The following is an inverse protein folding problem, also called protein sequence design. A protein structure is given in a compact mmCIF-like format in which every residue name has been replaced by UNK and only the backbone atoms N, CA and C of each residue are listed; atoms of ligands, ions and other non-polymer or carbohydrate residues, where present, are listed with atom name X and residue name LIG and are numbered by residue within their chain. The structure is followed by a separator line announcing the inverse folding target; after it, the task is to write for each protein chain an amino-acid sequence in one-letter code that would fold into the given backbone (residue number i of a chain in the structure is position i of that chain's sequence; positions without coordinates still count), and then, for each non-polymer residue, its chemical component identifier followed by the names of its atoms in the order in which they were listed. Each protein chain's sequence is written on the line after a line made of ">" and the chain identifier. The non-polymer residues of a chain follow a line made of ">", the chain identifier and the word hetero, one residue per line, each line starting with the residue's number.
data_IF_166891866899
#
_entry.id   IF_166891866899
#
_cell.length_a   1.000
_cell.length_b   1.000
_cell.length_c   1.000
_cell.angle_alpha   90.00
_cell.angle_beta   90.00
_cell.angle_gamma   90.00
#
_symmetry.space_group_name_H-M   'P 1'
#
loop_
_entity.id
_entity.type
_entity.pdbx_description
1 polymer ?
#
# COMPACT_ATOMS: atom_id res chain seq x y z
N UNK A 1 20.55 29.21 45.51
CA UNK A 1 19.14 28.60 45.36
C UNK A 1 18.36 28.59 44.28
N UNK A 2 17.99 27.47 42.82
CA UNK A 2 18.06 27.44 41.53
C UNK A 2 16.74 27.71 41.38
N UNK A 3 15.85 28.16 40.31
CA UNK A 3 14.42 28.63 40.17
C UNK A 3 14.29 27.95 38.32
N UNK A 4 14.36 27.12 37.77
CA UNK A 4 14.30 27.20 36.16
C UNK A 4 12.79 27.06 36.37
N UNK A 5 11.75 27.53 35.54
CA UNK A 5 10.36 26.70 35.55
C UNK A 5 10.27 25.41 34.43
N UNK A 6 10.28 24.39 35.06
CA UNK A 6 10.03 23.26 33.91
C UNK A 6 8.25 23.68 33.68
N UNK A 7 7.92 23.88 32.46
CA UNK A 7 6.80 23.81 31.53
C UNK A 7 6.58 22.20 31.50
N UNK A 8 5.56 21.56 31.87
CA UNK A 8 5.35 20.15 31.85
C UNK A 8 4.27 19.98 30.13
N UNK A 9 4.27 18.54 29.43
CA UNK A 9 3.62 18.16 28.51
C UNK A 9 3.82 18.50 26.99
N UNK A 10 5.26 17.51 26.62
CA UNK A 10 5.08 17.21 25.67
C UNK A 10 4.55 16.28 24.96
N UNK A 11 3.30 16.76 24.33
CA UNK A 11 2.90 16.03 24.20
C UNK A 11 3.31 14.95 22.37
N UNK A 12 4.22 15.12 21.67
CA UNK A 12 4.73 14.68 20.22
C UNK A 12 5.04 12.65 20.86
N UNK A 13 4.93 12.42 21.57
CA UNK A 13 5.70 10.98 22.16
C UNK A 13 4.66 10.09 22.29
N UNK A 14 3.60 10.67 22.81
CA UNK A 14 2.53 9.20 22.84
C UNK A 14 1.46 9.37 22.03
N UNK A 15 1.49 9.68 21.16
CA UNK A 15 1.33 9.23 19.75
C UNK A 15 1.56 8.44 18.47
N UNK A 16 3.17 8.45 19.03
CA UNK A 16 3.91 7.87 17.97
C UNK A 16 4.33 6.37 19.09
N UNK A 17 3.90 6.41 20.37
CA UNK A 17 3.65 5.35 21.22
C UNK A 17 2.80 4.39 21.15
N UNK A 18 1.62 4.78 20.72
CA UNK A 18 0.32 4.41 20.68
C UNK A 18 0.10 3.76 19.94
N UNK A 19 0.76 4.18 18.48
CA UNK A 19 0.75 3.66 17.01
C UNK A 19 2.04 3.02 16.81
N UNK A 20 2.89 2.97 17.57
CA UNK A 20 3.66 2.05 17.92
C UNK A 20 3.58 0.55 18.89
N UNK A 21 3.03 0.92 19.58
CA UNK A 21 1.72 -0.19 20.66
C UNK A 21 1.11 -0.84 20.05
N UNK A 22 -0.06 -0.50 19.26
CA UNK A 22 -1.06 -1.04 17.89
C UNK A 22 -0.39 -1.94 17.17
N UNK A 23 0.36 -1.12 16.33
CA UNK A 23 1.27 -1.90 15.53
C UNK A 23 2.17 -3.13 16.05
N UNK A 24 3.03 -2.84 17.08
CA UNK A 24 3.31 -4.35 17.80
C UNK A 24 2.22 -5.19 18.49
N UNK A 25 0.96 -5.03 18.91
CA UNK A 25 0.45 -5.93 18.99
C UNK A 25 -0.09 -6.73 17.88
N UNK A 26 -0.77 -5.79 17.06
CA UNK A 26 -0.92 -6.70 14.90
C UNK A 26 0.47 -7.58 14.70
N UNK A 27 1.84 -7.07 14.93
CA UNK A 27 2.87 -8.15 15.03
C UNK A 27 2.78 -9.25 15.95
N UNK A 28 2.90 -9.36 16.81
CA UNK A 28 2.81 -10.11 17.77
C UNK A 28 1.44 -11.10 17.43
N UNK A 29 0.39 -10.68 16.68
CA UNK A 29 -0.64 -11.74 16.04
C UNK A 29 -0.11 -12.23 15.03
N UNK A 30 0.75 -11.71 13.92
CA UNK A 30 1.40 -12.23 12.97
C UNK A 30 2.46 -13.03 12.72
N UNK A 31 3.14 -13.08 13.74
CA UNK A 31 4.48 -13.60 14.13
C UNK A 31 3.93 -15.65 14.73
N UNK A 32 2.54 -15.50 14.84
CA UNK A 32 1.90 -16.99 15.24
C UNK A 32 2.06 -17.36 13.82
N UNK A 33 1.88 -17.07 12.83
CA UNK A 33 1.44 -17.87 11.44
C UNK A 33 2.60 -17.46 10.30
N UNK A 34 3.67 -17.56 10.71
CA UNK A 34 4.88 -17.50 9.30
C UNK A 34 5.87 -18.46 9.29
N UNK A 35 5.82 -19.14 8.47
CA UNK A 35 6.66 -20.54 8.35
C UNK A 35 8.38 -20.42 7.65
N UNK A 36 8.33 -19.08 7.07
CA UNK A 36 9.49 -19.06 6.28
C UNK A 36 10.60 -17.72 6.29
N UNK A 37 10.95 -17.96 7.71
CA UNK A 37 12.17 -17.00 8.18
C UNK A 37 13.65 -18.32 8.02
N UNK A 38 14.12 -18.02 7.15
CA UNK A 38 15.18 -18.68 5.94
C UNK A 38 15.24 -18.26 4.67
N UNK A 39 15.89 -17.72 3.76
CA UNK A 39 16.83 -17.44 2.75
C UNK A 39 17.70 -16.37 2.41
N UNK A 40 19.07 -16.72 1.71
CA UNK A 40 19.67 -15.34 1.34
C UNK A 40 19.43 -15.15 0.24
N UNK A 41 20.27 -14.21 -0.55
CA UNK A 41 19.95 -13.49 -1.59
C UNK A 41 21.15 -13.28 -2.34
N UNK A 42 21.62 -13.24 -3.13
CA UNK A 42 22.49 -12.30 -4.18
C UNK A 42 22.25 -11.59 -5.70
N UNK A 43 22.66 -10.95 -6.14
CA UNK A 43 22.79 -9.84 -7.32
C UNK A 43 21.63 -9.28 -7.97
N UNK A 44 22.64 -7.61 -8.08
CA UNK A 44 21.21 -6.71 -9.37
C UNK A 44 21.79 -7.09 -10.41
N UNK A 45 20.52 -6.48 -11.45
CA UNK A 45 20.93 -6.23 -12.92
C UNK A 45 20.38 -4.73 -12.89
N UNK A 46 20.95 -4.55 -14.47
CA UNK A 46 20.72 -2.69 -14.61
C UNK A 46 19.38 -2.04 -15.13
N UNK A 47 19.03 -0.81 -15.44
CA UNK A 47 17.62 0.50 -15.44
C UNK A 47 17.52 -0.19 -16.76
N UNK A 48 16.28 0.10 -16.58
CA UNK A 48 15.17 -0.11 -17.79
C UNK A 48 15.29 1.20 -18.67
N UNK A 49 15.25 0.69 -20.30
CA UNK A 49 14.85 1.77 -21.37
C UNK A 49 13.53 0.96 -21.50
N UNK A 50 12.70 2.25 -22.28
CA UNK A 50 11.20 1.92 -23.12
C UNK A 50 10.79 0.37 -23.55
N UNK A 51 9.71 -0.07 -23.42
CA UNK A 51 9.61 -1.57 -23.19
C UNK A 51 8.68 -2.14 -24.50
N UNK A 52 9.00 -2.53 -25.01
CA UNK A 52 8.62 -3.46 -26.42
C UNK A 52 7.24 -4.38 -26.00
N UNK A 53 6.82 -4.67 -27.65
CA UNK A 53 5.34 -5.25 -27.00
C UNK A 53 5.47 -6.63 -26.12
N UNK A 54 6.39 -7.55 -26.25
CA UNK A 54 6.85 -7.98 -25.25
C UNK A 54 7.20 -7.87 -23.62
N UNK A 55 7.72 -6.79 -24.00
CA UNK A 55 7.85 -5.88 -22.45
C UNK A 55 6.10 -5.39 -22.32
N UNK A 56 5.41 -5.44 -22.82
CA UNK A 56 4.14 -5.32 -22.18
C UNK A 56 3.35 -6.08 -22.33
N UNK A 57 3.84 -7.34 -22.68
CA UNK A 57 3.19 -8.65 -22.54
C UNK A 57 3.80 -9.09 -21.26
N UNK A 58 4.97 -9.15 -20.44
CA UNK A 58 5.82 -9.23 -19.97
C UNK A 58 5.26 -8.41 -18.13
N UNK A 59 5.02 -7.01 -19.04
CA UNK A 59 3.88 -6.11 -17.65
C UNK A 59 3.14 -6.18 -17.36
N UNK A 60 2.09 -6.77 -18.45
CA UNK A 60 0.69 -7.59 -18.06
C UNK A 60 0.81 -8.66 -17.41
N UNK A 61 1.69 -9.13 -17.81
CA UNK A 61 2.17 -10.68 -17.07
C UNK A 61 2.57 -10.85 -15.27
N UNK A 62 3.39 -9.24 -15.30
CA UNK A 62 3.61 -9.25 -14.06
C UNK A 62 2.49 -8.67 -13.01
N UNK A 63 1.40 -8.04 -13.44
CA UNK A 63 0.45 -7.94 -12.32
C UNK A 63 -0.46 -8.71 -12.14
N UNK A 64 -0.49 -9.85 -12.86
CA UNK A 64 -1.45 -10.58 -12.30
C UNK A 64 -2.60 -9.97 -12.16
N UNK A 65 -3.40 -9.13 -13.16
CA UNK A 65 -4.70 -8.21 -13.08
C UNK A 65 -4.73 -7.19 -11.31
N UNK A 66 -3.51 -7.38 -10.69
CA UNK A 66 -3.34 -5.85 -9.38
C UNK A 66 -3.94 -5.28 -10.14
N UNK A 67 -3.86 -3.99 -11.25
CA UNK A 67 -4.67 -2.65 -11.84
C UNK A 67 -6.02 -2.79 -11.27
N UNK A 68 -6.47 -4.33 -11.48
CA UNK A 68 -8.08 -3.62 -11.42
C UNK A 68 -8.31 -3.06 -9.59
N UNK A 69 -7.19 -3.67 -8.68
CA UNK A 69 -7.31 -3.07 -7.05
C UNK A 69 -6.62 -1.70 -7.14
N UNK A 70 -5.72 -1.39 -7.70
CA UNK A 70 -4.93 -0.07 -8.11
C UNK A 70 -6.08 1.05 -8.63
N UNK A 71 -6.73 0.46 -9.47
CA UNK A 71 -7.92 1.44 -9.89
C UNK A 71 -8.99 1.92 -8.99
N UNK A 72 -9.02 0.60 -7.91
CA UNK A 72 -10.12 1.01 -6.96
C UNK A 72 -9.56 1.46 -5.67
N UNK A 73 -8.94 1.47 -5.21
CA UNK A 73 -8.05 1.88 -4.22
C UNK A 73 -7.93 3.57 -4.09
N UNK A 74 -7.67 4.14 -5.00
CA UNK A 74 -8.27 5.62 -5.05
C UNK A 74 -9.46 6.11 -5.23
N UNK A 75 -10.15 5.34 -5.72
CA UNK A 75 -11.46 5.96 -5.50
C UNK A 75 -12.57 5.41 -4.51
N UNK A 76 -11.55 4.45 -3.45
CA UNK A 76 -11.43 4.61 -2.04
C UNK A 76 -11.43 5.56 -1.19
N UNK A 77 -9.97 5.80 -1.65
CA UNK A 77 -9.16 6.90 -0.95
C UNK A 77 -9.84 8.20 -1.40
N UNK A 78 -10.60 8.59 -2.53
CA UNK A 78 -10.65 9.57 -3.24
C UNK A 78 -9.84 10.46 -3.57
N UNK A 79 -9.13 9.86 -4.58
CA UNK A 79 -7.49 10.57 -5.10
C UNK A 79 -7.81 10.56 -6.43
N UNK A 80 -7.30 11.30 -6.99
CA UNK A 80 -6.83 10.88 -8.90
C UNK A 80 -5.68 11.34 -9.07
N UNK A 81 -4.77 11.59 -7.95
CA UNK A 81 -3.46 12.01 -8.64
C UNK A 81 -2.07 11.47 -7.79
N UNK A 82 -0.88 11.14 -8.28
CA UNK A 82 0.13 10.64 -7.64
C UNK A 82 0.67 12.06 -6.64
N UNK A 83 0.35 12.81 -6.50
CA UNK A 83 0.40 14.30 -5.46
C UNK A 83 -0.49 14.26 -4.86
N UNK A 84 -1.46 13.53 -4.67
CA UNK A 84 -2.39 13.86 -3.63
C UNK A 84 -1.69 13.61 -2.38
N UNK A 85 -2.38 15.08 -1.78
CA UNK A 85 -2.31 14.95 0.02
C UNK A 85 -3.66 14.58 0.65
N UNK A 86 -3.58 14.13 1.50
CA UNK A 86 -5.13 14.34 2.37
C UNK A 86 -6.13 15.67 2.31
N UNK A 87 -6.99 15.37 2.07
CA UNK A 87 -8.22 16.67 1.70
C UNK A 87 -8.02 16.69 0.24
N UNK A 88 -6.66 16.45 -0.79
CA UNK A 88 -6.14 17.03 -1.90
C UNK A 88 -6.24 15.80 -2.68
N UNK A 89 -7.18 15.06 -3.25
CA UNK A 89 -7.23 14.42 -3.85
C UNK A 89 -7.20 14.35 -5.45
N UNK A 90 -6.70 15.81 -6.08
CA UNK A 90 -6.68 16.03 -7.47
C UNK A 90 -4.91 16.39 -7.07
N UNK A 91 -4.29 16.59 -6.09
CA UNK A 91 -2.77 16.42 -6.23
C UNK A 91 -2.43 18.26 -6.85
N UNK A 92 -3.49 19.08 -6.68
CA UNK A 92 -3.22 20.55 -6.71
C UNK A 92 -2.25 21.46 -5.57
N UNK A 93 -2.13 20.60 -5.17
CA UNK A 93 -0.72 20.93 -3.60
C UNK A 93 -1.21 21.94 -2.66
N UNK A 94 -2.42 22.27 -2.46
CA UNK A 94 -3.68 23.32 -1.77
C UNK A 94 -2.90 22.86 -0.17
N UNK A 95 -3.03 22.19 0.00
CA UNK A 95 -2.96 21.49 1.56
C UNK A 95 -1.13 21.30 2.05
N UNK A 96 -0.45 21.32 0.77
CA UNK A 96 0.90 20.99 1.01
C UNK A 96 1.57 21.58 2.20
N UNK A 97 2.28 21.67 3.20
CA UNK A 97 2.74 22.45 4.34
C UNK A 97 3.93 23.55 3.79
N UNK A 98 4.01 24.09 4.20
CA UNK A 98 5.15 25.27 3.30
C UNK A 98 6.89 24.92 3.64
N UNK A 99 7.15 24.50 2.11
CA UNK A 99 8.42 23.94 2.43
C UNK A 99 9.02 22.78 1.84
N UNK A 100 7.57 22.06 1.57
CA UNK A 100 7.19 20.52 1.53
C UNK A 100 7.02 20.42 0.10
N UNK A 101 7.42 19.51 -1.02
CA UNK A 101 7.44 19.11 -2.05
C UNK A 101 6.02 18.31 -2.02
N UNK A 102 5.56 18.63 -3.31
CA UNK A 102 4.80 17.48 -3.28
C UNK A 102 5.38 15.61 -3.75
N UNK A 103 4.15 14.82 -3.34
CA UNK A 103 4.73 13.24 -3.30
C UNK A 103 5.79 12.86 -4.28
N UNK A 104 5.32 12.94 -5.65
CA UNK A 104 6.14 11.99 -6.44
C UNK A 104 7.79 13.03 -6.82
N UNK A 105 8.16 14.09 -6.02
CA UNK A 105 8.97 14.76 -5.82
C UNK A 105 9.80 14.52 -4.15
N UNK A 106 9.44 13.78 -3.29
CA UNK A 106 9.36 13.48 -2.34
C UNK A 106 10.22 12.11 -2.63
N UNK A 107 11.26 12.25 -1.38
CA UNK A 107 11.90 10.60 -1.00
C UNK A 107 11.06 9.83 -0.31
N UNK A 108 11.24 8.43 -0.17
CA UNK A 108 10.77 7.55 0.89
C UNK A 108 10.90 8.52 2.13
N UNK A 109 12.35 8.58 2.57
CA UNK A 109 12.36 9.09 3.84
C UNK A 109 11.48 10.97 4.13
N UNK A 110 11.57 11.65 3.17
CA UNK A 110 11.35 12.94 3.34
C UNK A 110 9.29 12.72 3.75
N UNK A 111 8.78 11.58 2.77
CA UNK A 111 7.36 11.18 3.01
C UNK A 111 7.30 11.21 4.40
N UNK A 112 7.93 10.34 4.69
CA UNK A 112 7.77 9.62 6.23
C UNK A 112 7.49 10.53 7.43
N UNK A 113 9.03 11.58 7.04
CA UNK A 113 9.60 12.87 8.12
C UNK A 113 8.23 13.99 7.82
N UNK A 114 7.98 14.17 6.82
CA UNK A 114 6.58 15.10 6.53
C UNK A 114 5.16 15.05 6.90
N UNK A 115 4.94 14.01 7.90
CA UNK A 115 4.14 13.62 8.58
C UNK A 115 3.43 14.38 9.33
N UNK A 116 4.07 14.98 10.47
CA UNK A 116 3.68 15.31 11.80
C UNK A 116 3.68 16.97 11.48
N UNK A 117 3.99 17.35 10.04
CA UNK A 117 3.28 18.75 9.46
C UNK A 117 2.12 18.80 8.66
N UNK A 118 2.38 17.50 7.96
CA UNK A 118 0.84 17.57 7.26
C UNK A 118 -0.12 17.25 8.14
N UNK A 119 -0.02 16.17 9.56
CA UNK A 119 -0.97 16.39 10.39
C UNK A 119 -1.37 17.89 10.80
N UNK A 120 -0.36 18.64 10.75
CA UNK A 120 -0.78 20.19 11.16
C UNK A 120 -1.43 20.87 10.47
N UNK A 121 -1.46 20.71 9.00
CA UNK A 121 -1.84 21.45 8.28
C UNK A 121 -2.97 20.72 7.54
N UNK A 122 -3.57 19.53 7.50
CA UNK A 122 -4.32 19.12 6.66
C UNK A 122 -4.89 17.89 7.65
N UNK A 123 -4.97 17.66 8.65
CA UNK A 123 -5.21 16.86 9.76
C UNK A 123 -5.35 15.40 9.75
N UNK A 124 -4.39 14.97 8.60
CA UNK A 124 -3.88 13.85 8.80
C UNK A 124 -2.59 13.68 7.43
N UNK A 125 -1.48 12.44 7.38
CA UNK A 125 -0.45 13.09 7.05
C UNK A 125 -0.58 11.81 5.53
N UNK A 126 -1.70 11.04 4.95
CA UNK A 126 -1.61 10.68 4.30
C UNK A 126 -1.21 11.24 2.91
N UNK A 127 -0.72 10.48 2.20
CA UNK A 127 0.12 10.91 0.91
C UNK A 127 0.38 10.02 -0.45
N UNK A 128 -0.14 10.66 -1.29
CA UNK A 128 -0.21 9.98 -3.17
C UNK A 128 -1.05 9.37 -3.48
N UNK A 129 -1.44 8.48 -4.65
CA UNK A 129 -2.62 7.97 -4.97
C UNK A 129 -3.51 7.33 -4.19
N UNK A 130 -2.23 6.28 -3.86
CA UNK A 130 -2.81 5.40 -2.66
C UNK A 130 -2.93 5.93 -1.64
N UNK A 131 -2.74 6.86 -0.98
CA UNK A 131 -2.97 7.45 0.56
C UNK A 131 -2.28 6.89 1.26
N UNK A 132 -0.33 6.54 1.11
CA UNK A 132 0.40 6.08 1.70
C UNK A 132 0.72 6.87 3.27
N UNK A 133 0.64 6.08 4.15
CA UNK A 133 0.47 6.42 6.03
C UNK A 133 2.03 5.71 5.91
N UNK A 134 3.09 7.18 7.16
CA UNK A 134 4.18 6.84 7.22
C UNK A 134 4.79 5.24 7.77
N UNK A 135 4.09 4.76 8.71
CA UNK A 135 4.40 3.32 9.16
C UNK A 135 4.31 2.26 8.05
N UNK A 136 3.12 2.10 7.21
CA UNK A 136 3.39 1.90 5.44
C UNK A 136 4.60 2.07 4.67
N UNK A 137 5.29 3.32 4.23
CA UNK A 137 5.74 3.87 3.60
C UNK A 137 7.30 2.87 4.31
N UNK A 138 7.38 2.96 5.85
CA UNK A 138 8.92 2.16 6.55
C UNK A 138 9.04 1.12 6.65
N UNK A 139 7.47 0.47 6.55
CA UNK A 139 7.44 -1.02 6.36
C UNK A 139 7.86 -1.71 5.17
N UNK A 140 7.49 -1.08 4.00
CA UNK A 140 7.47 -1.32 2.27
C UNK A 140 8.74 -1.07 2.34
N UNK A 141 9.37 0.23 2.84
CA UNK A 141 10.69 0.40 3.04
C UNK A 141 12.20 -1.03 3.18
N UNK A 142 11.21 -1.69 4.39
CA UNK A 142 12.17 -2.65 4.80
C UNK A 142 11.66 -4.22 4.04
N UNK A 143 10.41 -4.28 3.57
CA UNK A 143 10.39 -5.42 3.00
C UNK A 143 10.78 -5.45 1.65
N UNK A 144 11.38 -4.45 0.82
CA UNK A 144 11.21 -4.43 -0.30
C UNK A 144 13.10 -3.89 -0.85
N UNK A 145 13.32 -3.81 0.68
CA UNK A 145 14.60 -3.32 0.56
C UNK A 145 15.26 -1.78 0.31
N UNK A 146 14.62 -1.52 0.25
CA UNK A 146 14.35 0.08 -0.15
C UNK A 146 15.50 0.81 0.79
N UNK A 147 16.18 2.24 0.57
CA UNK A 147 17.76 2.71 1.05
C UNK A 147 16.69 3.69 1.75
N UNK A 148 15.53 4.76 1.27
CA UNK A 148 14.65 5.50 1.28
C UNK A 148 15.38 6.61 0.98
N UNK A 149 16.34 6.69 0.00
CA UNK A 149 16.21 8.11 -1.02
C UNK A 149 15.55 7.45 -1.95
N UNK A 150 15.11 6.56 -2.38
CA UNK A 150 14.12 6.85 -3.50
C UNK A 150 13.37 7.51 -3.65
N UNK A 151 12.93 8.25 -4.50
CA UNK A 151 11.42 9.12 -4.56
C UNK A 151 10.22 8.16 -4.84
N UNK A 152 9.35 8.55 -4.51
CA UNK A 152 7.68 8.49 -4.51
C UNK A 152 7.35 8.87 -5.99
N UNK A 153 8.18 8.94 -7.24
CA UNK A 153 7.48 8.84 -8.32
C UNK A 153 6.31 7.90 -8.75
N UNK A 154 5.49 8.34 -9.80
CA UNK A 154 4.11 7.58 -9.94
C UNK A 154 4.66 5.27 -9.82
N UNK A 155 6.11 5.49 -10.34
CA UNK A 155 6.10 4.08 -10.63
C UNK A 155 6.31 2.98 -9.64
N UNK A 156 7.13 4.15 -8.68
CA UNK A 156 7.41 3.84 -7.14
C UNK A 156 6.12 3.79 -6.27
N UNK A 157 5.09 4.46 -6.62
CA UNK A 157 3.82 4.10 -5.87
C UNK A 157 3.68 3.22 -6.13
N UNK A 158 3.53 3.17 -7.45
CA UNK A 158 2.44 1.65 -8.03
C UNK A 158 3.41 0.25 -7.29
N UNK A 159 4.71 0.33 -7.31
CA UNK A 159 5.72 -0.90 -6.74
C UNK A 159 5.31 -1.10 -5.82
N UNK A 160 5.31 0.36 -4.60
CA UNK A 160 4.77 -0.14 -3.20
C UNK A 160 3.67 -0.58 -2.83
N UNK A 161 2.66 0.04 -4.24
CA UNK A 161 0.75 -0.67 -3.97
C UNK A 161 0.66 -2.46 -4.20
N UNK A 162 1.77 -2.45 -5.45
CA UNK A 162 1.81 -4.03 -5.82
C UNK A 162 2.40 -5.04 -4.51
N UNK A 163 3.39 -4.26 -3.45
CA UNK A 163 4.07 -5.04 -2.71
C UNK A 163 3.18 -4.82 -1.46
N UNK A 164 1.81 -4.10 -1.13
CA UNK A 164 1.09 -4.04 0.11
C UNK A 164 0.01 -5.52 -0.42
N UNK A 165 -0.40 -5.39 -1.70
CA UNK A 165 -1.35 -6.59 -2.13
C UNK A 165 -0.88 -7.84 -1.67
N UNK A 166 0.14 -8.14 -2.27
CA UNK A 166 0.89 -9.48 -1.86
C UNK A 166 1.51 -9.25 -0.23
N UNK A 167 1.50 -8.53 0.37
CA UNK A 167 1.37 -8.48 1.97
C UNK A 167 0.45 -8.94 2.31
N UNK A 168 -0.91 -8.34 2.04
CA UNK A 168 -2.24 -8.48 2.53
C UNK A 168 -2.69 -9.79 1.76
N UNK A 169 -1.78 -10.09 1.07
CA UNK A 169 -2.68 -11.93 0.75
C UNK A 169 -2.69 -12.10 -0.75
N UNK A 170 -2.40 -11.07 -1.16
CA UNK A 170 -3.10 -11.11 -3.01
C UNK A 170 -2.49 -12.50 -3.54
N UNK A 171 -1.48 -13.13 -3.44
CA UNK A 171 -1.05 -13.93 -3.95
C UNK A 171 -1.59 -15.58 -3.67
N UNK A 172 -1.44 -15.63 -2.19
CA UNK A 172 -2.48 -16.11 -2.05
C UNK A 172 -3.87 -16.94 -2.03
N UNK A 173 -4.65 -15.43 -2.52
CA UNK A 173 -6.22 -15.20 -3.08
C UNK A 173 -6.07 -16.06 -4.68
N UNK A 174 -4.96 -15.75 -5.26
CA UNK A 174 -4.50 -16.25 -6.94
C UNK A 174 -4.57 -17.62 -6.39
N UNK A 175 -3.95 -17.91 -5.95
CA UNK A 175 -3.29 -19.58 -5.60
C UNK A 175 -3.76 -20.53 -5.17
N UNK A 176 -5.27 -19.87 -4.52
CA UNK A 176 -5.97 -20.93 -4.05
C UNK A 176 -7.27 -21.65 -4.88
N UNK A 177 -8.08 -22.49 -4.79
CA UNK A 177 -9.36 -21.89 -5.25
C UNK A 177 -10.05 -20.98 -4.43
N UNK A 178 -10.30 -20.14 -5.36
CA UNK A 178 -11.21 -18.86 -5.07
C UNK A 178 -12.28 -18.83 -4.56
N UNK A 179 -12.22 -19.05 -3.23
CA UNK A 179 -13.97 -19.90 -2.62
C UNK A 179 -13.88 -18.56 -1.12
N UNK A 180 -15.41 -18.57 -1.35
CA UNK A 180 -15.96 -17.79 -0.04
C UNK A 180 -15.50 -16.77 0.51
N UNK A 181 -14.86 -17.81 1.44
CA UNK A 181 -13.86 -17.40 2.65
C UNK A 181 -12.82 -17.12 2.16
N UNK A 182 -11.73 -17.37 1.22
CA UNK A 182 -10.49 -16.60 1.05
C UNK A 182 -10.53 -15.40 0.53
N UNK A 183 -11.51 -14.78 -0.62
CA UNK A 183 -12.33 -13.60 -1.10
C UNK A 183 -12.34 -13.10 0.42
N UNK A 184 -13.19 -13.56 1.36
CA UNK A 184 -13.57 -12.53 2.82
C UNK A 184 -12.35 -12.28 3.51
N UNK A 185 -10.98 -13.24 3.92
CA UNK A 185 -9.91 -13.04 4.39
C UNK A 185 -9.13 -12.20 3.68
N UNK A 186 -9.19 -12.12 2.70
CA UNK A 186 -8.48 -11.06 1.47
C UNK A 186 -9.16 -9.51 1.48
N UNK A 187 -10.08 -9.53 1.32
CA UNK A 187 -10.88 -8.19 1.91
C UNK A 187 -10.65 -7.59 3.27
N UNK A 188 -10.77 -8.47 4.32
CA UNK A 188 -10.49 -8.03 5.42
C UNK A 188 -9.41 -7.49 5.94
N UNK A 189 -8.16 -8.45 5.06
CA UNK A 189 -6.61 -8.02 5.66
C UNK A 189 -6.48 -6.99 4.08
N UNK A 190 -6.85 -6.34 3.36
CA UNK A 190 -6.73 -5.42 2.57
C UNK A 190 -7.22 -4.07 3.44
N UNK A 191 -8.73 -3.70 4.06
CA UNK A 191 -9.12 -2.99 4.93
C UNK A 191 -8.49 -2.33 5.95
N UNK A 192 -7.29 -3.44 6.20
CA UNK A 192 -6.27 -3.00 7.61
C UNK A 192 -4.97 -1.86 7.06
N UNK A 193 -4.92 -1.68 5.81
CA UNK A 193 -4.31 -0.54 5.27
C UNK A 193 -5.34 0.38 4.34
N UNK A 194 -6.26 -0.05 3.64
CA UNK A 194 -7.05 1.30 3.17
C UNK A 194 -8.59 1.34 3.91
N UNK A 195 -8.97 1.28 4.76
CA UNK A 195 -9.88 1.48 5.53
C UNK A 195 -11.08 2.42 5.05
N UNK A 196 -10.92 2.90 3.70
CA UNK A 196 -12.06 3.39 2.97
C UNK A 196 -12.03 2.22 2.27
N UNK A 197 -12.16 1.19 1.62
CA UNK A 197 -12.75 0.01 1.41
C UNK A 197 -13.10 -0.84 2.41
N UNK A 198 -14.52 -1.04 1.30
CA UNK A 198 -15.56 -2.31 2.47
C UNK A 198 -14.79 -3.49 2.89
N UNK A 199 -15.13 -3.27 4.10
CA UNK A 199 -14.99 -5.27 4.73
C UNK A 199 -16.04 -5.98 3.84
N UNK A 200 -15.43 -7.66 4.51
CA UNK A 200 -16.39 -8.24 3.88
C UNK A 200 -17.68 -8.43 4.14
N UNK A 201 -18.18 -7.85 5.44
CA UNK A 201 -19.19 -7.57 6.11
C UNK A 201 -19.86 -6.18 5.67
N UNK A 202 -18.91 -4.85 4.85
CA UNK A 202 -19.81 -3.82 4.22
C UNK A 202 -19.67 -3.29 5.66
N UNK A 203 -19.12 -3.11 6.44
CA UNK A 203 -19.30 -2.18 7.68
C UNK A 203 -18.28 -1.18 7.62
N UNK A 204 -18.88 -0.51 8.28
CA UNK A 204 -17.29 1.20 8.34
C UNK A 204 -16.05 0.97 9.37
N UNK A 205 -15.10 1.26 9.38
CA UNK A 205 -13.84 1.14 9.70
C UNK A 205 -13.39 2.59 10.01
N UNK A 206 -12.86 2.35 11.51
CA UNK A 206 -11.96 2.98 12.07
C UNK A 206 -10.88 3.06 11.58
N UNK A 207 -10.49 4.29 11.20
CA UNK A 207 -8.70 4.50 10.81
C UNK A 207 -7.92 4.67 11.59
N UNK A 208 -8.43 5.02 12.50
CA UNK A 208 -7.65 5.35 14.38
C UNK A 208 -7.85 7.25 14.33
N UNK A 209 -8.53 7.77 13.80
CA UNK A 209 -9.30 9.28 13.25
C UNK A 209 -10.37 9.45 13.69
N UNK A 210 -10.92 8.78 12.84
CA UNK A 210 -12.33 8.35 12.26
C UNK A 210 -13.28 7.57 11.65
N UNK A 211 -14.59 7.40 11.73
CA UNK A 211 -15.11 6.33 11.18
C UNK A 211 -15.26 6.71 9.91
N UNK A 212 -14.74 5.45 8.59
CA UNK A 212 -14.86 5.71 7.57
C UNK A 212 -15.95 5.24 7.06
N UNK A 213 -17.00 5.81 5.94
CA UNK A 213 -17.55 4.99 4.94
C UNK A 213 -17.76 5.24 3.91
N UNK A 214 -17.44 3.60 3.74
CA UNK A 214 -16.86 3.21 2.20
C UNK A 214 -16.98 3.82 1.10
N UNK A 215 -16.50 4.59 0.00
CA UNK A 215 -16.80 5.53 -1.28
C UNK A 215 -16.92 4.33 -2.10
N UNK A 216 -16.31 3.43 -1.74
CA UNK A 216 -16.89 2.05 -2.78
C UNK A 216 -17.48 1.00 -2.00
N UNK A 217 -18.61 0.52 -3.38
CA UNK A 217 -19.17 -0.09 -2.89
C UNK A 217 -18.88 -1.76 -2.53
N UNK A 218 -19.56 -2.36 -1.42
CA UNK A 218 -19.30 -4.11 -1.55
C UNK A 218 -19.15 -4.66 -2.66
N UNK A 219 -19.89 -4.60 -3.82
CA UNK A 219 -20.29 -5.23 -4.68
C UNK A 219 -19.16 -4.80 -5.55
N UNK A 220 -18.50 -3.17 -6.02
CA UNK A 220 -17.46 -2.92 -6.71
C UNK A 220 -15.80 -3.61 -6.00
N UNK A 221 -16.34 -3.57 -4.53
CA UNK A 221 -14.10 -4.36 -4.55
C UNK A 221 -14.57 -5.90 -4.72
N UNK A 222 -15.22 -6.50 -4.66
CA UNK A 222 -15.75 -7.95 -4.91
C UNK A 222 -15.38 -8.22 -6.27
N UNK A 223 -16.33 -7.29 -7.27
CA UNK A 223 -16.14 -7.48 -8.67
C UNK A 223 -15.02 -7.56 -9.17
N UNK A 224 -14.02 -6.36 -8.49
CA UNK A 224 -12.66 -5.84 -9.03
C UNK A 224 -11.83 -6.93 -8.37
N UNK A 225 -11.58 -7.56 -7.19
CA UNK A 225 -11.03 -9.09 -7.09
C UNK A 225 -11.24 -9.85 -8.06
N UNK A 226 -12.47 -10.25 -8.10
CA UNK A 226 -12.77 -11.44 -9.20
C UNK A 226 -12.38 -11.16 -10.84
N UNK A 227 -12.47 -9.97 -11.24
CA UNK A 227 -11.42 -9.57 -12.65
C UNK A 227 -9.94 -9.52 -12.15
N UNK A 228 -9.42 -9.72 -11.42
CA UNK A 228 -8.24 -9.43 -11.38
C UNK A 228 -8.07 -11.18 -11.53
N UNK A 229 -8.67 -12.06 -10.19
CA UNK A 229 -8.64 -13.30 -10.02
C UNK A 229 -8.92 -14.24 -11.79
N UNK A 230 -9.87 -13.57 -12.65
CA UNK A 230 -9.92 -13.80 -14.36
C UNK A 230 -8.76 -13.56 -15.25
N UNK A 231 -8.23 -12.36 -14.61
CA UNK A 231 -6.68 -11.79 -15.31
C UNK A 231 -5.58 -12.59 -15.21
N UNK A 232 -5.70 -13.26 -13.80
CA UNK A 232 -4.75 -13.93 -13.46
C UNK A 232 -4.31 -15.27 -13.79
N UNK A 233 -5.68 -15.98 -14.04
CA UNK A 233 -6.18 -17.34 -14.51
C UNK A 233 -5.56 -17.49 -16.16
N UNK A 234 -6.27 -16.57 -16.89
CA UNK A 234 -5.93 -16.09 -18.13
C UNK A 234 -4.69 -16.44 -18.96
N UNK A 235 -3.79 -15.14 -17.64
CA UNK A 235 -2.07 -15.02 -18.08
C UNK A 235 -1.88 -16.72 -17.43
N UNK A 236 -1.88 -17.46 -16.76
CA UNK A 236 -1.44 -18.69 -16.57
C UNK A 236 -1.41 -19.41 -17.51
N UNK A 237 -3.05 -19.70 -17.99
CA UNK A 237 -3.42 -20.51 -18.86
C UNK A 237 -2.59 -20.29 -19.99
N UNK A 238 -2.34 -18.90 -20.89
CA UNK A 238 -1.09 -17.97 -21.86
C UNK A 238 -0.23 -18.54 -21.61
N UNK A 239 0.52 -18.79 -20.49
CA UNK A 239 1.91 -19.09 -20.45
C UNK A 239 1.88 -20.83 -21.13
N UNK A 240 1.11 -21.78 -19.89
CA UNK A 240 0.75 -23.33 -20.10
C UNK A 240 0.48 -23.47 -21.62
N UNK A 241 -0.47 -22.92 -22.38
CA UNK A 241 -0.55 -23.20 -23.36
C UNK A 241 0.58 -22.52 -24.81
N UNK A 242 1.57 -21.75 -24.44
CA UNK A 242 2.95 -21.33 -24.85
C UNK A 242 3.70 -22.71 -24.54
N UNK A 243 3.43 -23.67 -23.44
CA UNK A 243 4.55 -24.84 -22.98
C UNK A 243 5.48 -23.89 -22.74
N UNK A 244 5.25 -22.80 -21.80
CA UNK A 244 5.79 -21.92 -20.59
C UNK A 244 5.59 -22.23 -19.60
N UNK A 245 6.73 -22.02 -18.78
CA UNK A 245 6.77 -21.75 -17.29
C UNK A 245 5.78 -20.45 -16.80
N UNK A 246 4.38 -20.40 -16.06
CA UNK A 246 4.30 -18.74 -15.73
C UNK A 246 4.74 -18.49 -14.61
N UNK A 247 5.09 -16.98 -15.16
CA UNK A 247 6.16 -15.92 -14.62
C UNK A 247 5.76 -16.20 -12.65
N UNK A 248 7.07 -16.29 -11.78
CA UNK A 248 6.33 -16.56 -10.26
C UNK A 248 5.39 -15.49 -9.93
N UNK A 249 4.38 -15.90 -9.67
CA UNK A 249 3.24 -15.04 -9.17
C UNK A 249 3.98 -14.36 -7.47
N UNK A 250 3.58 -13.27 -7.47
CA UNK A 250 4.27 -12.26 -6.00
C UNK A 250 5.87 -11.88 -5.71
N UNK A 251 6.50 -12.33 -6.77
CA UNK A 251 8.17 -11.51 -7.21
C UNK A 251 7.89 -10.25 -8.29
N UNK A 252 7.23 -9.28 -7.36
CA UNK A 252 7.33 -8.09 -8.18
C UNK A 252 8.91 -7.63 -7.73
N UNK A 253 10.23 -8.42 -8.39
CA UNK A 253 11.57 -7.37 -8.18
C UNK A 253 11.70 -6.68 -9.04
#
# INVERSE_FOLDING_TARGET
>A
MPSDPKGPFSVPDLLAEAWNEMVGKNRLLQAKNDPLANSAAPNAKPPLTAAGPEDSQRAAARDYGAHYLMDLVPRGEGTTSYDASYRNGDGSGRYYPSGWKKPTELTIDEAIRMAPDMTRAAGNYAVGLYQFKPGLLADAKRRMNLTGSEVLTPAMQDRIMRDRLTYRGYDRYLASPKQPADLAKFQDNLVNEWPSLPNSNAAPQFDGVRTRVPRVTPMAFQAAIAQAAQEADRIRDSYIDAGQEPPPGGRWR
#
